data_IF_933722304746
#
_entry.id   IF_933722304746
#
_cell.length_a   1.000
_cell.length_b   1.000
_cell.length_c   1.000
_cell.angle_alpha   90.00
_cell.angle_beta   90.00
_cell.angle_gamma   90.00
#
_symmetry.space_group_name_H-M   'P 1'
#
loop_
_entity.id
_entity.type
_entity.pdbx_description
1 polymer ?
#
# COMPACT_ATOMS: atom_id res chain seq x y z
N UNK A 1 10.33 -29.39 -5.12
CA UNK A 1 11.33 -27.85 -5.66
C UNK A 1 10.38 -27.10 -6.31
N UNK A 2 10.20 -28.21 -7.65
CA UNK A 2 9.60 -27.37 -8.73
C UNK A 2 8.26 -25.98 -8.35
N UNK A 3 7.79 -26.13 -7.46
CA UNK A 3 6.49 -25.19 -7.07
C UNK A 3 6.89 -23.86 -6.22
N UNK A 4 8.22 -24.43 -5.20
CA UNK A 4 9.11 -23.06 -4.81
C UNK A 4 9.57 -22.09 -5.97
N UNK A 5 9.99 -22.96 -6.98
CA UNK A 5 11.00 -22.32 -7.96
C UNK A 5 9.85 -21.69 -8.68
N UNK A 6 8.40 -21.86 -8.72
CA UNK A 6 8.07 -21.60 -10.04
C UNK A 6 7.17 -19.88 -9.58
N UNK A 7 6.91 -20.28 -7.57
CA UNK A 7 6.66 -18.49 -7.25
C UNK A 7 7.98 -18.04 -7.60
N UNK A 8 9.16 -18.14 -7.00
CA UNK A 8 10.24 -17.52 -7.05
C UNK A 8 10.13 -16.88 -8.03
N UNK A 9 10.38 -17.51 -9.15
CA UNK A 9 10.51 -17.00 -10.30
C UNK A 9 9.58 -16.12 -10.66
N UNK A 10 8.32 -16.29 -10.53
CA UNK A 10 7.39 -15.95 -10.82
C UNK A 10 7.02 -13.84 -10.38
N UNK A 11 7.49 -13.68 -8.82
CA UNK A 11 7.87 -12.95 -7.88
C UNK A 11 9.22 -12.20 -8.07
N UNK A 12 10.14 -13.27 -8.66
CA UNK A 12 11.79 -12.37 -9.05
C UNK A 12 11.23 -11.75 -10.67
N UNK A 13 10.32 -11.54 -11.29
CA UNK A 13 10.20 -10.67 -12.80
C UNK A 13 9.72 -9.27 -12.40
N UNK A 14 9.28 -9.31 -11.02
CA UNK A 14 8.26 -8.02 -10.85
C UNK A 14 9.67 -7.00 -10.24
N UNK A 15 9.27 -5.42 -10.63
CA UNK A 15 10.01 -4.08 -10.06
C UNK A 15 9.57 -3.76 -8.84
N UNK A 16 9.84 -4.64 -7.72
CA UNK A 16 9.45 -4.79 -6.10
C UNK A 16 9.79 -3.15 -5.82
N UNK A 17 10.52 -2.43 -6.03
CA UNK A 17 11.40 -0.90 -5.88
C UNK A 17 10.11 -0.12 -5.83
N UNK A 18 9.53 -0.29 -7.24
CA UNK A 18 8.66 0.45 -7.92
C UNK A 18 7.10 0.34 -7.15
N UNK A 19 6.75 -1.07 -6.79
CA UNK A 19 5.17 -1.21 -5.98
C UNK A 19 5.57 -0.48 -4.72
N UNK A 20 6.67 -0.97 -4.05
CA UNK A 20 7.03 -0.85 -2.50
C UNK A 20 6.71 0.58 -2.29
N UNK A 21 7.72 1.72 -3.59
CA UNK A 21 7.52 3.14 -3.59
C UNK A 21 5.73 3.39 -3.71
N UNK A 22 5.14 2.70 -4.63
CA UNK A 22 3.77 3.52 -4.77
C UNK A 22 2.91 3.03 -4.04
N UNK A 23 2.77 2.23 -3.13
CA UNK A 23 2.06 1.74 -1.72
C UNK A 23 2.69 2.90 -0.59
N UNK A 24 3.82 3.12 -0.22
CA UNK A 24 4.08 4.24 0.63
C UNK A 24 3.75 5.60 0.50
N UNK A 25 3.62 5.55 -1.25
CA UNK A 25 3.26 7.27 -1.25
C UNK A 25 1.89 6.97 -1.38
N UNK A 26 1.05 6.07 -1.58
CA UNK A 26 -0.75 5.60 -1.51
C UNK A 26 -0.56 6.06 -0.25
N UNK A 27 -0.11 4.97 0.63
CA UNK A 27 -0.58 5.34 2.01
C UNK A 27 -0.25 6.61 2.64
N UNK A 28 0.61 6.95 2.30
CA UNK A 28 0.79 8.42 2.87
C UNK A 28 -0.08 9.37 2.41
N UNK A 29 -0.18 9.90 1.17
CA UNK A 29 -1.50 10.30 0.84
C UNK A 29 -2.73 9.78 0.51
N UNK A 30 -3.25 8.90 1.30
CA UNK A 30 -4.41 8.30 1.84
C UNK A 30 -4.60 8.93 3.10
N UNK A 31 -3.09 9.07 4.52
CA UNK A 31 -3.19 9.56 5.72
C UNK A 31 -3.70 11.09 5.80
N UNK A 32 -3.93 11.93 5.69
CA UNK A 32 -4.69 13.43 5.04
C UNK A 32 -6.05 13.12 5.40
N UNK A 33 -6.83 12.30 4.55
CA UNK A 33 -7.69 12.30 4.21
C UNK A 33 -8.43 11.23 5.05
N UNK A 34 -7.87 10.29 5.61
CA UNK A 34 -8.26 9.24 6.43
C UNK A 34 -8.46 10.32 8.12
N UNK A 35 -8.03 11.02 8.17
CA UNK A 35 -8.02 11.78 8.98
C UNK A 35 -9.29 12.79 9.46
N UNK A 36 -8.90 13.90 8.07
CA UNK A 36 -10.27 14.29 8.11
C UNK A 36 -11.72 13.41 8.11
N UNK A 37 -11.96 12.17 7.61
CA UNK A 37 -12.81 11.60 7.43
C UNK A 37 -13.51 11.09 8.54
N UNK A 38 -12.12 10.56 9.32
CA UNK A 38 -12.92 10.14 10.56
C UNK A 38 -12.98 10.91 11.74
N UNK A 39 -12.47 12.17 11.86
CA UNK A 39 -13.26 13.44 12.29
C UNK A 39 -14.51 14.22 11.97
N UNK A 40 -14.93 14.06 10.93
CA UNK A 40 -16.07 14.14 10.19
C UNK A 40 -17.20 13.11 10.50
N UNK A 41 -17.01 12.02 10.30
CA UNK A 41 -18.23 10.83 10.49
C UNK A 41 -17.92 10.95 12.34
N UNK A 42 -16.77 11.44 12.91
CA UNK A 42 -17.63 11.17 14.74
C UNK A 42 -17.51 12.93 14.78
N UNK A 43 -18.23 13.42 13.71
CA UNK A 43 -18.56 14.77 14.37
C UNK A 43 -17.84 15.49 15.23
N UNK A 44 -16.21 15.42 15.08
CA UNK A 44 -15.18 16.31 15.53
C UNK A 44 -15.16 17.87 15.08
N UNK A 45 -14.14 18.72 15.90
CA UNK A 45 -13.72 19.56 15.56
C UNK A 45 -13.06 19.50 13.91
N UNK A 46 -13.55 19.69 12.83
CA UNK A 46 -12.90 19.85 11.79
C UNK A 46 -11.88 20.73 11.28
#
# INVERSE_FOLDING_TARGET
MEFISDIASGLGSVNWEVIAQLTFVALIMLSGPIVIFLLAAQRGNL
#
